data_IF_121278813914
#
_entry.id   IF_121278813914
#
_cell.length_a   1.000
_cell.length_b   1.000
_cell.length_c   1.000
_cell.angle_alpha   90.00
_cell.angle_beta   90.00
_cell.angle_gamma   90.00
#
_symmetry.space_group_name_H-M   'P 1'
#
loop_
_entity.id
_entity.type
_entity.pdbx_description
1 polymer ?
#
# COMPACT_ATOMS: atom_id res chain seq x y z
N UNK A 1 -49.28 3.17 -14.97
CA UNK A 1 -47.77 2.72 -15.31
C UNK A 1 -46.65 4.14 -14.44
N UNK A 2 -46.40 3.55 -13.50
CA UNK A 2 -45.31 4.16 -12.50
C UNK A 2 -44.68 2.92 -11.61
N UNK A 3 -43.80 1.99 -12.06
CA UNK A 3 -42.35 1.55 -12.10
C UNK A 3 -41.46 1.11 -12.89
N UNK A 4 -40.66 1.66 -12.18
CA UNK A 4 -38.95 1.32 -13.12
C UNK A 4 -37.53 2.47 -12.91
N UNK A 5 -38.14 3.17 -11.87
CA UNK A 5 -36.95 4.39 -11.47
C UNK A 5 -36.16 4.26 -9.97
N UNK A 6 -35.65 2.84 -9.99
CA UNK A 6 -35.37 2.36 -9.01
C UNK A 6 -33.61 1.42 -9.04
N UNK A 7 -33.32 1.17 -10.20
CA UNK A 7 -32.54 -0.08 -10.47
C UNK A 7 -31.44 0.35 -11.03
N UNK A 8 -30.59 1.60 -11.26
CA UNK A 8 -29.76 2.00 -11.96
C UNK A 8 -28.88 2.81 -11.64
N UNK A 9 -28.60 2.48 -10.08
CA UNK A 9 -27.30 3.12 -9.46
C UNK A 9 -26.42 2.11 -8.85
N UNK A 10 -26.04 1.00 -9.29
CA UNK A 10 -25.30 0.07 -8.89
C UNK A 10 -23.54 -0.50 -9.97
N UNK A 11 -23.11 0.63 -10.98
CA UNK A 11 -22.48 0.45 -11.39
C UNK A 11 -21.09 1.54 -11.87
N UNK A 12 -20.91 2.22 -10.75
CA UNK A 12 -19.73 3.05 -10.59
C UNK A 12 -19.26 2.86 -8.85
N UNK A 13 -18.49 1.35 -9.21
CA UNK A 13 -17.51 1.41 -7.89
C UNK A 13 -16.21 1.44 -8.55
N UNK A 14 -15.33 2.43 -8.56
CA UNK A 14 -14.05 3.11 -9.28
C UNK A 14 -12.90 1.89 -9.36
N UNK A 15 -12.82 2.11 -10.55
CA UNK A 15 -11.33 1.14 -11.09
C UNK A 15 -10.36 1.21 -10.04
N UNK A 16 -10.27 2.69 -9.15
CA UNK A 16 -9.05 3.59 -8.21
C UNK A 16 -8.93 2.80 -7.58
N UNK A 17 -9.91 1.87 -6.45
CA UNK A 17 -9.31 1.48 -5.25
C UNK A 17 -8.77 -0.37 -5.37
N UNK A 18 -8.84 -0.63 -6.48
CA UNK A 18 -8.47 -2.38 -6.40
C UNK A 18 -7.36 -2.64 -6.30
N UNK A 19 -6.47 -2.39 -5.13
CA UNK A 19 -5.06 -3.19 -4.87
C UNK A 19 -4.89 -4.76 -5.75
N UNK A 20 -4.44 -4.73 -6.67
CA UNK A 20 -4.16 -6.08 -7.01
C UNK A 20 -2.95 -7.01 -6.94
N UNK A 21 -3.43 -8.14 -6.43
CA UNK A 21 -2.47 -9.33 -6.05
C UNK A 21 -1.91 -10.22 -7.02
N UNK A 22 -1.15 -10.94 -7.12
CA UNK A 22 -0.45 -11.67 -7.73
C UNK A 22 0.08 -13.14 -7.21
N UNK A 23 -0.53 -13.90 -7.29
CA UNK A 23 -0.35 -14.97 -6.66
C UNK A 23 0.74 -16.44 -7.86
N UNK A 24 1.82 -16.32 -6.70
CA UNK A 24 3.20 -17.11 -7.87
C UNK A 24 2.50 -18.51 -7.72
N UNK A 25 3.50 -19.73 -8.52
CA UNK A 25 3.26 -20.83 -8.56
C UNK A 25 4.66 -21.48 -9.03
N UNK A 26 4.79 -22.73 -8.47
CA UNK A 26 6.16 -23.52 -9.08
C UNK A 26 6.39 -23.73 -10.44
N UNK A 27 5.03 -24.41 -11.05
CA UNK A 27 4.58 -24.95 -12.16
C UNK A 27 3.50 -24.20 -12.71
N UNK A 28 3.43 -23.93 -14.34
CA UNK A 28 2.15 -23.53 -15.21
C UNK A 28 1.35 -24.76 -14.96
N UNK A 29 1.13 -25.92 -14.46
CA UNK A 29 -0.05 -26.48 -14.11
C UNK A 29 -0.73 -25.55 -13.45
N UNK A 30 -0.02 -25.61 -12.09
CA UNK A 30 -0.54 -25.13 -10.67
C UNK A 30 -0.94 -24.20 -11.06
N UNK A 31 -0.67 -22.49 -11.59
CA UNK A 31 -0.91 -21.76 -11.96
C UNK A 31 -2.58 -22.13 -12.54
N UNK A 32 -2.89 -23.45 -13.64
CA UNK A 32 -3.80 -22.88 -14.20
C UNK A 32 -4.99 -24.01 -13.37
N UNK A 33 -4.32 -24.74 -12.70
CA UNK A 33 -5.81 -25.50 -11.43
C UNK A 33 -5.62 -24.56 -10.35
N UNK A 34 -4.88 -23.36 -10.46
CA UNK A 34 -4.77 -22.26 -9.31
C UNK A 34 -6.18 -21.59 -9.86
N UNK A 35 -6.16 -21.06 -10.92
CA UNK A 35 -7.46 -19.97 -11.44
C UNK A 35 -8.73 -20.73 -11.75
N UNK A 36 -8.80 -22.17 -12.30
CA UNK A 36 -9.80 -23.01 -11.91
C UNK A 36 -10.38 -23.15 -10.52
N UNK A 37 -9.53 -22.99 -9.88
CA UNK A 37 -10.29 -23.44 -8.32
C UNK A 37 -10.36 -22.08 -8.07
N UNK A 38 -9.98 -21.48 -8.21
CA UNK A 38 -10.61 -19.76 -7.52
C UNK A 38 -11.88 -19.36 -8.75
N UNK A 39 -11.98 -19.41 -9.79
CA UNK A 39 -12.78 -19.34 -10.27
C UNK A 39 -14.21 -20.42 -9.94
N UNK A 40 -13.81 -21.16 -9.58
CA UNK A 40 -15.12 -21.97 -9.06
C UNK A 40 -15.98 -21.83 -8.15
N UNK A 41 -14.62 -21.20 -6.97
CA UNK A 41 -14.92 -20.20 -5.67
C UNK A 41 -16.02 -18.99 -6.38
N UNK A 42 -15.61 -18.51 -7.73
CA UNK A 42 -16.53 -17.10 -7.70
C UNK A 42 -15.63 -16.05 -7.33
N UNK A 43 -14.26 -16.38 -6.88
CA UNK A 43 -13.45 -15.02 -7.15
C UNK A 43 -13.39 -14.59 -8.16
N UNK A 44 -12.75 -13.40 -8.73
CA UNK A 44 -12.23 -12.61 -9.73
C UNK A 44 -10.98 -12.58 -9.86
N UNK A 45 -10.32 -13.52 -10.82
CA UNK A 45 -8.77 -13.90 -10.74
C UNK A 45 -8.69 -13.93 -12.38
N UNK A 46 -7.55 -13.80 -12.98
CA UNK A 46 -6.98 -13.71 -14.64
C UNK A 46 -5.84 -14.26 -14.42
N UNK A 47 -5.57 -15.09 -15.07
CA UNK A 47 -3.80 -15.74 -15.76
C UNK A 47 -2.89 -14.69 -16.35
N UNK A 48 -1.45 -14.11 -15.81
CA UNK A 48 -1.03 -13.11 -16.42
C UNK A 48 0.27 -13.65 -15.99
N UNK A 49 1.44 -13.14 -16.83
CA UNK A 49 2.71 -13.24 -16.77
C UNK A 49 3.21 -12.52 -15.47
N UNK A 50 3.85 -13.06 -14.62
CA UNK A 50 4.47 -12.47 -13.66
C UNK A 50 4.93 -11.09 -14.26
N UNK A 51 5.55 -9.89 -13.07
CA UNK A 51 6.68 -9.20 -13.96
C UNK A 51 7.88 -10.36 -13.65
N UNK A 52 9.55 -9.57 -14.51
CA UNK A 52 10.85 -10.28 -14.60
C UNK A 52 11.27 -10.76 -13.21
N UNK A 53 11.10 -9.59 -12.78
CA UNK A 53 11.80 -9.03 -10.98
C UNK A 53 10.65 -10.07 -10.17
N UNK A 54 9.50 -10.66 -10.38
CA UNK A 54 8.86 -11.50 -9.52
C UNK A 54 8.68 -12.83 -9.79
N UNK A 55 9.04 -13.27 -10.83
CA UNK A 55 9.19 -14.76 -11.59
C UNK A 55 9.74 -15.49 -10.81
N UNK A 56 9.22 -16.73 -9.77
CA UNK A 56 9.78 -17.60 -9.07
C UNK A 56 9.05 -18.81 -9.56
N UNK A 57 9.71 -19.78 -9.91
CA UNK A 57 9.49 -21.01 -10.84
C UNK A 57 8.86 -21.66 -11.99
N UNK A 58 7.73 -20.36 -12.30
CA UNK A 58 7.26 -20.38 -13.48
C UNK A 58 6.88 -18.69 -14.39
N UNK A 59 6.64 -18.87 -15.35
CA UNK A 59 6.50 -17.67 -16.25
C UNK A 59 4.92 -17.32 -16.40
N UNK A 60 4.33 -18.08 -15.05
CA UNK A 60 2.58 -17.61 -15.54
C UNK A 60 1.95 -17.21 -13.49
N UNK A 61 1.55 -16.55 -13.73
CA UNK A 61 1.10 -16.30 -12.61
C UNK A 61 -0.80 -15.60 -12.23
N UNK A 62 -1.22 -15.96 -11.21
CA UNK A 62 -2.71 -15.59 -10.65
C UNK A 62 -3.24 -13.86 -10.37
N UNK A 63 -3.53 -13.20 -11.29
CA UNK A 63 -4.05 -11.81 -10.73
C UNK A 63 -5.18 -11.90 -9.90
N UNK A 64 -4.72 -11.14 -8.80
CA UNK A 64 -6.32 -11.48 -7.78
C UNK A 64 -6.39 -9.91 -7.19
N UNK A 65 -7.65 -9.47 -6.92
CA UNK A 65 -7.81 -8.30 -5.70
C UNK A 65 -7.20 -9.20 -4.25
N UNK A 66 -6.25 -7.98 -3.92
CA UNK A 66 -5.53 -8.02 -3.03
C UNK A 66 -6.46 -8.54 -1.68
N UNK A 67 -7.64 -7.90 -1.44
CA UNK A 67 -8.63 -7.88 0.07
C UNK A 67 -8.69 -9.09 -0.18
N UNK A 68 -8.97 -9.80 -1.07
CA UNK A 68 -9.46 -11.21 -1.18
C UNK A 68 -8.07 -12.62 -0.99
N UNK A 69 -7.09 -12.43 -0.45
CA UNK A 69 -6.00 -13.06 -0.54
C UNK A 69 -6.17 -13.80 0.71
N UNK A 70 -6.95 -13.96 1.63
CA UNK A 70 -6.79 -14.55 2.44
C UNK A 70 -8.41 -16.00 2.33
N UNK A 71 -9.00 -15.16 1.47
CA UNK A 71 -9.74 -16.44 0.63
C UNK A 71 -9.41 -17.25 -0.36
N UNK A 72 -8.41 -16.37 -1.18
CA UNK A 72 -7.59 -17.52 -2.20
C UNK A 72 -6.74 -18.09 -1.57
N UNK A 73 -6.31 -18.15 -0.55
CA UNK A 73 -5.30 -19.04 0.11
C UNK A 73 -6.02 -20.18 0.62
N UNK A 74 -6.56 -19.71 0.73
CA UNK A 74 -8.25 -21.05 1.96
C UNK A 74 -8.16 -22.14 0.47
N UNK A 75 -8.87 -21.15 -0.74
CA UNK A 75 -9.14 -21.92 -1.71
C UNK A 75 -8.05 -22.79 -2.60
N UNK A 76 -7.36 -22.01 -2.50
CA UNK A 76 -5.74 -22.95 -3.17
C UNK A 76 -5.41 -24.21 -2.21
N UNK A 77 -5.16 -23.88 -0.64
CA UNK A 77 -5.29 -24.78 -0.04
C UNK A 77 -6.24 -26.06 -0.37
N UNK A 78 -7.63 -25.67 -0.02
CA UNK A 78 -8.63 -26.60 0.46
C UNK A 78 -8.60 -27.44 -1.83
N UNK A 79 -7.98 -27.14 -2.10
CA UNK A 79 -8.17 -27.25 -3.67
C UNK A 79 -6.63 -28.58 -4.14
N UNK A 80 -5.84 -28.08 -2.90
CA UNK A 80 -4.71 -29.06 -3.10
C UNK A 80 -3.98 -28.38 -4.13
N UNK A 81 -3.96 -27.19 -3.84
CA UNK A 81 -2.83 -26.44 -5.12
C UNK A 81 -1.88 -25.44 -4.22
N UNK A 82 -0.96 -25.94 -4.85
CA UNK A 82 0.50 -25.51 -3.42
C UNK A 82 0.76 -24.40 -4.31
N UNK A 83 0.99 -22.78 -3.88
CA UNK A 83 1.17 -21.88 -4.41
C UNK A 83 2.54 -21.31 -3.66
N UNK A 84 3.22 -20.43 -4.20
CA UNK A 84 4.89 -19.35 -3.66
C UNK A 84 4.58 -18.89 -2.69
N UNK A 85 3.73 -17.99 -3.03
CA UNK A 85 3.53 -16.79 -2.15
C UNK A 85 2.79 -15.98 -3.00
N UNK A 86 2.02 -14.78 -2.61
CA UNK A 86 1.28 -13.52 -2.71
C UNK A 86 1.95 -12.53 -2.45
N UNK A 87 1.96 -12.08 -3.81
CA UNK A 87 3.10 -11.06 -4.10
C UNK A 87 1.95 -9.84 -4.04
N UNK A 88 2.70 -8.37 -4.22
CA UNK A 88 1.90 -7.53 -4.85
C UNK A 88 2.91 -6.85 -6.69
N UNK A 89 1.92 -6.79 -7.17
CA UNK A 89 2.50 -7.57 -8.81
C UNK A 89 3.45 -5.97 -9.42
N UNK A 90 3.17 -5.11 -8.40
CA UNK A 90 4.36 -3.69 -8.49
C UNK A 90 5.59 -3.86 -7.95
N UNK A 91 5.97 -4.44 -7.01
CA UNK A 91 6.96 -5.34 -5.98
C UNK A 91 7.20 -4.51 -5.11
N UNK A 92 8.26 -5.08 -4.36
CA UNK A 92 8.64 -4.26 -3.25
C UNK A 92 8.79 -2.57 -3.43
N UNK A 93 9.26 -2.85 -4.46
CA UNK A 93 9.84 -1.16 -4.96
C UNK A 93 9.03 -0.15 -5.29
N UNK A 94 7.52 -0.18 -5.24
CA UNK A 94 6.84 0.59 -5.18
C UNK A 94 6.15 1.05 -3.63
N UNK A 95 6.71 0.58 -2.78
CA UNK A 95 6.88 0.60 -1.16
C UNK A 95 7.78 1.46 -0.79
N UNK A 96 8.71 1.42 -1.19
CA UNK A 96 9.56 2.76 -0.77
C UNK A 96 9.67 3.80 -1.47
N UNK A 97 8.70 3.94 -2.25
CA UNK A 97 9.01 5.58 -3.06
C UNK A 97 7.70 6.10 -3.89
N UNK A 98 6.45 5.59 -3.13
CA UNK A 98 5.39 6.98 -2.73
C UNK A 98 5.43 7.92 -2.27
N UNK A 99 5.98 9.21 -2.50
CA UNK A 99 5.97 10.05 -1.64
C UNK A 99 4.84 11.03 -1.83
N UNK A 100 3.46 11.37 -1.37
CA UNK A 100 2.41 11.23 -1.61
C UNK A 100 2.43 13.05 -0.53
N UNK A 101 2.19 14.43 -1.09
CA UNK A 101 1.77 15.45 -0.88
C UNK A 101 0.52 15.88 -0.39
N UNK A 102 0.11 16.19 0.13
CA UNK A 102 -1.99 16.43 0.40
C UNK A 102 -1.33 18.12 0.95
N UNK A 103 -1.93 19.33 0.58
CA UNK A 103 -1.98 20.85 1.32
C UNK A 103 -3.09 20.43 1.93
N UNK A 104 -3.10 20.54 2.98
CA UNK A 104 -4.81 21.41 3.61
C UNK A 104 -5.02 22.50 4.68
N UNK A 105 -5.32 23.49 3.70
CA UNK A 105 -5.15 25.07 4.42
C UNK A 105 -4.33 25.31 4.72
N UNK A 106 -3.58 25.41 5.85
CA UNK A 106 -2.41 25.80 7.14
C UNK A 106 -1.60 24.41 6.71
N UNK A 107 -2.26 23.71 6.99
CA UNK A 107 -1.36 22.24 7.39
C UNK A 107 -0.59 21.55 5.60
N UNK A 108 0.26 21.26 5.61
CA UNK A 108 0.90 20.08 5.27
C UNK A 108 1.03 18.58 5.37
N UNK A 109 0.60 17.78 4.43
CA UNK A 109 0.61 16.27 4.98
C UNK A 109 1.71 15.61 3.56
N UNK A 110 2.49 14.55 4.41
CA UNK A 110 3.30 14.07 3.78
C UNK A 110 3.16 12.76 4.00
N UNK A 111 3.00 11.35 2.78
CA UNK A 111 2.28 10.24 3.08
C UNK A 111 3.41 9.94 2.50
N UNK A 112 4.33 8.83 3.01
CA UNK A 112 5.37 8.41 2.64
C UNK A 112 4.83 6.37 3.16
N UNK A 113 4.59 5.54 2.00
CA UNK A 113 3.93 4.17 2.40
C UNK A 113 2.67 4.36 2.94
N UNK A 114 2.38 3.82 4.43
CA UNK A 114 1.96 3.60 5.13
C UNK A 114 1.47 4.87 6.02
N UNK A 115 2.84 6.00 6.12
CA UNK A 115 2.75 6.76 6.94
C UNK A 115 2.38 8.07 6.80
N UNK A 116 2.08 8.58 7.51
CA UNK A 116 1.52 10.08 7.54
C UNK A 116 2.27 11.01 8.25
N UNK A 117 3.00 12.08 7.77
CA UNK A 117 3.58 13.37 8.83
C UNK A 117 3.01 14.53 8.56
N UNK A 118 2.01 15.31 9.06
CA UNK A 118 1.23 16.17 9.12
C UNK A 118 1.83 17.57 10.17
N UNK A 119 2.30 18.44 8.84
CA UNK A 119 2.82 19.96 9.86
C UNK A 119 2.17 21.06 9.59
N UNK A 120 2.22 22.16 10.31
CA UNK A 120 1.49 23.18 10.22
C UNK A 120 2.42 24.30 9.39
N UNK A 121 2.48 24.47 8.04
CA UNK A 121 3.20 25.14 6.55
C UNK A 121 3.93 26.71 7.08
N UNK A 122 3.29 27.26 8.26
CA UNK A 122 3.70 28.77 8.92
C UNK A 122 4.76 28.33 9.66
N UNK A 123 4.63 27.50 10.60
CA UNK A 123 4.85 27.38 11.93
C UNK A 123 5.88 26.55 12.21
N UNK A 124 6.03 25.36 11.04
CA UNK A 124 7.12 24.07 11.14
C UNK A 124 6.67 23.15 12.56
N UNK A 125 5.47 23.42 12.97
CA UNK A 125 5.42 21.84 13.91
C UNK A 125 4.26 20.99 13.80
N UNK A 126 5.12 20.09 13.71
CA UNK A 126 4.18 18.72 13.60
C UNK A 126 3.02 18.22 14.32
N UNK A 127 1.85 18.37 13.98
CA UNK A 127 0.70 18.53 14.11
C UNK A 127 0.21 16.87 14.24
N UNK A 128 0.97 16.11 13.88
CA UNK A 128 0.54 14.74 13.75
C UNK A 128 0.94 13.75 12.91
N UNK A 129 1.20 12.75 13.60
CA UNK A 129 1.70 11.65 12.79
C UNK A 129 0.62 10.29 12.80
N UNK A 130 0.75 9.21 11.80
CA UNK A 130 -0.35 8.67 11.84
C UNK A 130 -0.47 7.41 10.49
N UNK A 131 -0.70 6.59 10.62
CA UNK A 131 -0.27 4.99 9.85
C UNK A 131 0.30 3.97 10.64
N UNK A 132 0.75 2.89 9.56
CA UNK A 132 1.31 1.77 9.99
C UNK A 132 0.57 1.13 11.38
N UNK A 133 0.74 -0.13 11.80
CA UNK A 133 0.63 -0.92 12.66
C UNK A 133 1.78 -1.49 13.67
N UNK A 134 2.92 -0.52 13.37
CA UNK A 134 3.94 -1.57 13.99
C UNK A 134 4.17 -0.76 15.48
N UNK A 135 5.02 -1.68 16.49
CA UNK A 135 4.41 -1.27 17.66
C UNK A 135 5.53 -0.22 18.59
N UNK A 136 6.26 0.54 17.53
CA UNK A 136 7.06 1.47 17.99
C UNK A 136 6.35 2.99 17.13
N UNK A 137 4.97 2.79 16.83
CA UNK A 137 4.46 4.17 16.75
C UNK A 137 3.45 4.94 17.98
N UNK A 138 3.30 4.07 19.23
CA UNK A 138 2.70 5.36 19.93
C UNK A 138 4.12 5.90 20.71
N UNK A 139 5.21 5.35 20.53
CA UNK A 139 6.46 5.99 20.89
C UNK A 139 6.71 7.18 19.70
N UNK A 140 6.80 7.01 18.91
CA UNK A 140 7.12 8.02 17.56
C UNK A 140 6.33 9.58 17.84
N UNK A 141 4.82 8.54 18.01
CA UNK A 141 4.14 10.04 18.16
C UNK A 141 4.30 11.22 19.58
N UNK A 142 4.73 10.42 20.65
CA UNK A 142 5.10 11.60 21.72
C UNK A 142 6.29 11.94 21.64
N UNK A 143 6.93 11.59 20.55
CA UNK A 143 8.49 11.99 20.40
C UNK A 143 8.34 12.85 19.51
N UNK A 144 7.32 13.05 18.26
CA UNK A 144 8.00 13.81 17.48
C UNK A 144 6.33 14.83 17.31
N UNK A 145 5.22 15.09 18.05
CA UNK A 145 3.87 15.60 17.86
C UNK A 145 4.70 16.69 18.48
N UNK A 146 3.64 17.89 18.23
CA UNK A 146 3.87 19.24 19.15
C UNK A 146 5.59 19.69 18.91
N UNK A 147 6.46 19.41 18.04
CA UNK A 147 7.92 20.04 18.12
C UNK A 147 8.24 20.39 16.65
N UNK A 148 9.01 21.18 16.92
CA UNK A 148 9.30 21.93 15.23
C UNK A 148 10.00 20.66 14.16
N UNK A 149 10.04 20.84 13.18
CA UNK A 149 10.81 20.09 12.14
C UNK A 149 12.43 19.73 12.75
N UNK A 150 12.88 20.61 12.90
CA UNK A 150 14.09 21.24 13.00
C UNK A 150 15.05 20.51 14.11
N UNK A 151 13.83 20.34 15.14
CA UNK A 151 14.16 20.29 16.74
C UNK A 151 14.10 18.48 16.75
N UNK A 152 13.25 17.90 16.03
CA UNK A 152 13.15 16.76 16.28
C UNK A 152 14.38 15.80 15.90
N UNK A 153 14.60 14.53 16.51
CA UNK A 153 15.08 13.36 16.29
C UNK A 153 14.63 13.06 15.29
N UNK A 154 15.75 12.41 14.37
CA UNK A 154 15.05 11.37 12.98
C UNK A 154 14.10 10.47 13.48
N UNK A 155 12.93 10.19 12.90
CA UNK A 155 12.58 9.07 13.38
C UNK A 155 12.82 8.05 13.08
N UNK A 156 14.01 7.65 11.78
CA UNK A 156 14.72 7.00 11.68
C UNK A 156 15.58 5.92 12.57
N UNK A 157 15.99 7.08 13.75
CA UNK A 157 17.34 6.60 15.16
C UNK A 157 16.43 6.58 16.17
N UNK A 158 14.92 6.69 16.51
CA UNK A 158 13.70 6.39 17.13
C UNK A 158 13.30 5.36 17.09
N UNK A 159 13.07 4.89 15.96
CA UNK A 159 12.43 3.66 15.44
C UNK A 159 13.07 2.15 15.58
N UNK A 160 12.27 1.39 15.53
CA UNK A 160 13.30 0.01 15.02
C UNK A 160 12.50 -0.63 13.26
N UNK A 161 11.30 -0.29 13.37
CA UNK A 161 10.34 -0.68 12.45
C UNK A 161 10.45 -0.08 11.08
N UNK A 162 10.09 -0.66 10.01
CA UNK A 162 9.56 -0.35 8.65
C UNK A 162 9.18 0.79 8.57
N UNK A 163 8.24 1.54 9.56
CA UNK A 163 6.93 1.99 10.18
C UNK A 163 8.08 3.43 10.16
N UNK A 164 9.07 3.47 10.52
CA UNK A 164 9.88 4.57 11.61
C UNK A 164 10.72 4.50 10.30
N UNK A 165 11.38 3.59 9.62
CA UNK A 165 12.09 4.33 7.79
C UNK A 165 11.23 5.22 7.06
N UNK A 166 9.90 4.99 7.01
CA UNK A 166 8.96 5.58 6.16
C UNK A 166 8.89 6.94 7.02
N UNK A 167 8.44 7.13 8.08
CA UNK A 167 8.37 8.54 8.23
C UNK A 167 9.02 8.99 8.43
N UNK A 168 11.00 8.42 8.63
CA UNK A 168 11.82 9.02 8.38
C UNK A 168 11.66 10.07 7.00
N UNK A 169 11.47 9.23 5.97
CA UNK A 169 11.49 9.98 4.59
C UNK A 169 10.52 10.68 4.48
N UNK A 170 9.18 10.48 5.54
CA UNK A 170 8.04 12.01 5.22
C UNK A 170 8.22 13.14 6.21
N UNK A 171 9.28 13.00 7.06
CA UNK A 171 9.79 13.74 7.59
C UNK A 171 11.04 14.97 6.94
N UNK A 172 12.00 14.02 6.29
CA UNK A 172 12.58 14.99 5.18
C UNK A 172 12.19 15.96 3.90
N UNK A 173 11.04 15.04 3.70
CA UNK A 173 10.39 15.72 2.51
C UNK A 173 9.70 16.90 3.10
N UNK A 174 8.88 16.77 4.47
CA UNK A 174 8.21 17.86 5.07
C UNK A 174 9.20 18.94 5.42
N UNK A 175 10.18 18.56 6.07
CA UNK A 175 11.58 19.79 6.18
C UNK A 175 11.99 20.53 4.72
N UNK A 176 11.97 19.73 3.43
CA UNK A 176 12.28 20.22 2.45
C UNK A 176 11.37 21.13 1.92
N UNK A 177 9.68 20.96 2.22
CA UNK A 177 8.54 21.82 1.76
C UNK A 177 8.72 23.10 2.91
N UNK A 178 8.78 22.93 4.00
CA UNK A 178 8.81 23.75 5.02
C UNK A 178 10.02 24.67 4.47
N UNK A 179 11.07 24.50 4.26
CA UNK A 179 12.22 25.32 3.52
C UNK A 179 11.92 25.95 2.21
N UNK A 180 10.91 25.84 1.70
CA UNK A 180 10.37 26.54 0.39
C UNK A 180 11.25 25.33 -0.59
N UNK A 181 11.70 24.35 -0.31
CA UNK A 181 12.64 23.29 -1.49
C UNK A 181 11.70 22.39 -2.31
N UNK A 182 11.34 22.95 -3.68
CA UNK A 182 10.30 22.16 -4.46
C UNK A 182 11.86 20.66 -5.18
N UNK A 183 12.02 19.97 -4.31
CA UNK A 183 12.82 18.79 -5.35
C UNK A 183 11.66 18.27 -6.12
N UNK A 184 11.99 18.37 -7.27
CA UNK A 184 11.65 18.19 -8.34
C UNK A 184 11.80 16.53 -8.39
N UNK A 185 10.49 16.02 -8.78
CA UNK A 185 10.91 14.46 -8.65
C UNK A 185 10.78 14.34 -9.79
N UNK A 186 12.31 14.02 -10.73
CA UNK A 186 12.60 13.79 -12.32
C UNK A 186 12.49 11.85 -12.09
#
# INVERSE_FOLDING_TARGET
MVIGWFWKKRHELSEEVLERGLVLFHTVEQAIAGEKALKKAGITCRLVAPPPHLRKGCDVGVEIVLMEQTAVEKVLKEAGTPFIEVVHPKGERELLNIEKVTRLDNYVMVKAGNMKLTFDKNTGIIVNISGGGCPDIPYLYSQLVDKHLEEVTRPKELGRTLCALMLDRGWERALALWKGEELCSS
#
